data_IF_856345062580
#
_entry.id   IF_856345062580
#
_cell.length_a   1.000
_cell.length_b   1.000
_cell.length_c   1.000
_cell.angle_alpha   90.00
_cell.angle_beta   90.00
_cell.angle_gamma   90.00
#
_symmetry.space_group_name_H-M   'P 1'
#
loop_
_entity.id
_entity.type
_entity.pdbx_description
1 polymer ?
#
# COMPACT_ATOMS: atom_id res chain seq x y z
N UNK A 1 28.70 -13.63 1.58
CA UNK A 1 29.68 -15.18 1.08
C UNK A 1 29.35 -15.88 -0.48
N UNK A 2 29.81 -15.77 -0.99
CA UNK A 2 29.55 -16.15 -2.59
C UNK A 2 28.76 -17.41 -2.59
N UNK A 3 27.78 -17.34 -3.59
CA UNK A 3 26.66 -18.36 -4.14
C UNK A 3 27.42 -19.67 -4.26
N UNK A 4 28.31 -19.41 -5.00
CA UNK A 4 28.89 -20.59 -5.29
C UNK A 4 29.53 -21.69 -3.96
N UNK A 5 30.49 -20.88 -3.07
CA UNK A 5 30.83 -20.99 -1.74
C UNK A 5 30.02 -21.93 -0.59
N UNK A 6 28.28 -20.95 -0.83
CA UNK A 6 27.87 -21.79 -0.23
C UNK A 6 27.08 -22.97 -0.59
N UNK A 7 27.31 -23.14 -1.92
CA UNK A 7 25.97 -24.34 -2.28
C UNK A 7 27.85 -25.22 -1.97
N UNK A 8 28.35 -25.28 -2.36
CA UNK A 8 29.91 -26.41 -1.88
C UNK A 8 30.00 -26.44 -0.49
N UNK A 9 29.72 -25.72 0.64
CA UNK A 9 29.71 -25.79 1.95
C UNK A 9 28.19 -26.41 2.37
N UNK A 10 26.99 -26.38 2.01
CA UNK A 10 25.74 -26.79 1.85
C UNK A 10 26.09 -28.70 1.46
N UNK A 11 26.96 -28.80 0.17
CA UNK A 11 26.90 -30.45 -0.16
C UNK A 11 28.24 -30.83 0.81
N UNK A 12 29.49 -30.38 1.23
CA UNK A 12 29.88 -30.86 1.95
C UNK A 12 29.15 -31.36 3.52
N UNK A 13 28.36 -30.65 4.13
CA UNK A 13 28.07 -30.43 5.45
C UNK A 13 26.24 -31.78 5.33
N UNK A 14 26.34 -31.13 4.63
CA UNK A 14 24.48 -31.95 4.26
C UNK A 14 25.38 -33.34 3.96
N UNK A 15 26.44 -34.09 3.09
CA UNK A 15 26.38 -35.44 2.63
C UNK A 15 27.94 -35.62 4.05
N UNK A 16 28.01 -35.03 4.70
CA UNK A 16 28.89 -35.30 5.74
C UNK A 16 27.91 -35.86 6.96
N UNK A 17 26.71 -35.21 7.26
CA UNK A 17 25.62 -35.38 7.75
C UNK A 17 25.14 -36.92 7.56
N UNK A 18 24.98 -37.03 6.27
CA UNK A 18 24.10 -38.31 5.83
C UNK A 18 25.31 -39.84 6.21
N UNK A 19 26.42 -39.93 5.83
CA UNK A 19 27.51 -40.37 6.13
C UNK A 19 27.59 -40.99 7.34
N UNK A 20 27.87 -39.96 8.18
CA UNK A 20 27.70 -40.14 9.75
C UNK A 20 26.60 -41.05 10.14
N UNK A 21 25.03 -40.17 9.51
CA UNK A 21 23.91 -41.11 10.31
C UNK A 21 24.20 -42.63 9.57
N UNK A 22 24.54 -43.18 8.98
CA UNK A 22 24.60 -44.56 8.14
C UNK A 22 25.85 -45.14 8.85
N UNK A 23 26.76 -44.29 8.94
CA UNK A 23 28.25 -45.23 9.69
C UNK A 23 27.81 -45.56 11.26
N UNK A 24 27.21 -44.17 12.12
CA UNK A 24 26.71 -44.73 13.29
C UNK A 24 25.90 -44.91 13.76
N UNK A 25 24.84 -45.07 13.02
CA UNK A 25 23.37 -45.55 12.94
C UNK A 25 22.51 -44.70 14.00
N UNK A 26 23.00 -43.59 14.21
CA UNK A 26 22.51 -42.43 14.75
C UNK A 26 21.85 -41.23 14.30
N UNK A 27 20.68 -41.22 14.66
CA UNK A 27 19.53 -40.44 13.40
C UNK A 27 20.50 -38.79 13.90
N UNK A 28 20.46 -38.58 15.43
CA UNK A 28 21.10 -37.06 15.71
C UNK A 28 22.45 -37.05 15.24
N UNK A 29 23.24 -37.71 15.55
CA UNK A 29 24.46 -37.11 15.42
C UNK A 29 24.59 -36.57 13.75
N UNK A 30 23.98 -36.72 12.85
CA UNK A 30 24.01 -36.63 11.30
C UNK A 30 22.70 -35.60 11.23
N UNK A 31 21.50 -35.54 11.65
CA UNK A 31 20.96 -34.92 11.72
C UNK A 31 20.97 -33.02 12.00
N UNK A 32 22.17 -32.92 13.00
CA UNK A 32 22.70 -31.58 13.73
C UNK A 32 23.17 -31.06 12.30
N UNK A 33 23.72 -31.77 11.36
CA UNK A 33 24.85 -31.11 10.19
C UNK A 33 23.87 -31.04 9.42
N UNK A 34 22.80 -31.87 8.86
CA UNK A 34 21.87 -31.74 8.20
C UNK A 34 20.80 -30.22 8.21
N UNK A 35 20.55 -30.19 9.41
CA UNK A 35 20.36 -28.99 10.47
C UNK A 35 20.76 -27.19 9.87
N UNK A 36 22.70 -27.79 10.02
CA UNK A 36 23.27 -26.55 9.81
C UNK A 36 23.09 -26.24 8.41
N UNK A 37 23.12 -27.82 7.31
CA UNK A 37 23.45 -27.24 6.07
C UNK A 37 21.95 -26.54 5.38
N UNK A 38 20.58 -27.12 5.84
CA UNK A 38 19.45 -26.27 5.70
C UNK A 38 19.66 -24.61 6.06
N UNK A 39 20.08 -24.45 7.42
CA UNK A 39 20.08 -22.96 7.77
C UNK A 39 20.93 -22.48 6.53
N UNK A 40 22.04 -23.07 6.36
CA UNK A 40 23.17 -22.41 4.73
C UNK A 40 22.53 -21.84 4.04
N UNK A 41 21.34 -22.40 3.29
CA UNK A 41 20.22 -22.41 2.00
C UNK A 41 19.22 -21.67 2.31
N UNK A 42 18.82 -20.90 3.52
CA UNK A 42 18.01 -20.04 3.36
C UNK A 42 18.00 -19.29 2.98
N UNK A 43 16.58 -18.44 2.22
CA UNK A 43 16.66 -17.26 1.64
C UNK A 43 16.03 -16.04 2.78
N UNK A 44 16.78 -14.89 2.27
CA UNK A 44 16.71 -13.60 3.24
C UNK A 44 15.45 -13.02 2.85
N UNK A 45 14.59 -12.88 3.99
CA UNK A 45 13.25 -12.04 3.59
C UNK A 45 13.33 -10.66 2.72
N UNK A 46 12.42 -10.12 2.60
CA UNK A 46 12.81 -8.68 1.54
C UNK A 46 11.67 -7.89 2.09
N UNK A 47 12.36 -6.85 2.96
CA UNK A 47 11.22 -5.86 3.48
C UNK A 47 10.81 -4.76 2.71
N UNK A 48 9.92 -4.58 1.75
CA UNK A 48 9.72 -3.31 1.24
C UNK A 48 8.57 -3.07 1.71
N UNK A 49 8.45 -2.58 3.05
CA UNK A 49 7.51 -1.85 3.67
C UNK A 49 7.64 -0.68 3.92
N UNK A 50 6.81 0.50 3.36
CA UNK A 50 7.35 1.85 2.91
C UNK A 50 7.34 2.75 4.73
N UNK A 51 8.83 2.84 5.14
CA UNK A 51 8.96 3.86 6.08
C UNK A 51 9.12 5.20 5.85
N UNK A 52 7.90 5.69 6.05
CA UNK A 52 7.93 7.02 5.83
C UNK A 52 7.84 7.68 7.02
N UNK A 53 8.94 8.73 7.23
CA UNK A 53 8.82 8.95 8.65
C UNK A 53 7.74 10.87 8.68
N UNK A 54 7.51 10.88 9.64
CA UNK A 54 6.52 11.83 10.41
C UNK A 54 6.82 13.12 9.17
N UNK A 55 7.94 13.22 9.49
CA UNK A 55 8.15 14.62 8.75
C UNK A 55 9.20 14.78 7.94
N UNK A 56 8.94 14.74 6.58
CA UNK A 56 9.66 15.43 5.47
C UNK A 56 10.11 16.75 5.10
N UNK A 57 11.23 17.21 5.35
CA UNK A 57 11.58 18.70 4.50
C UNK A 57 11.12 18.74 2.93
N UNK A 58 11.72 17.59 2.58
CA UNK A 58 11.33 17.74 0.57
C UNK A 58 10.18 17.11 0.48
N UNK A 59 8.87 17.13 0.99
CA UNK A 59 7.73 17.01 0.04
C UNK A 59 7.09 17.49 -0.59
N UNK A 60 7.13 17.49 -2.20
CA UNK A 60 6.44 18.19 -3.48
C UNK A 60 6.01 17.39 -4.05
N UNK A 61 4.44 18.22 -4.36
CA UNK A 61 3.38 18.48 -4.85
C UNK A 61 3.83 18.17 -6.84
N UNK A 62 4.09 17.41 -7.73
CA UNK A 62 4.09 16.99 -8.77
C UNK A 62 2.41 16.71 -9.80
N UNK A 63 3.03 17.86 -11.05
CA UNK A 63 1.82 17.49 -11.67
C UNK A 63 1.83 16.02 -12.34
N UNK A 64 0.28 15.38 -12.67
CA UNK A 64 0.57 14.12 -12.72
C UNK A 64 -0.33 13.75 -13.93
N UNK A 65 -0.63 12.77 -14.30
CA UNK A 65 -1.50 12.27 -15.39
C UNK A 65 -2.12 10.78 -15.10
N UNK A 66 -3.50 11.37 -15.79
CA UNK A 66 -4.71 10.46 -15.54
C UNK A 66 -3.81 8.61 -15.64
N UNK A 67 -3.07 8.82 -16.44
CA UNK A 67 -2.05 7.39 -16.68
C UNK A 67 -1.03 6.55 -15.60
N UNK A 68 -0.50 8.12 -15.19
CA UNK A 68 0.25 8.09 -13.61
C UNK A 68 -0.77 7.15 -12.83
N UNK A 69 -1.98 7.63 -12.76
CA UNK A 69 -2.79 7.41 -11.10
C UNK A 69 -3.06 6.24 -11.73
N UNK A 70 -3.74 5.72 -12.91
CA UNK A 70 -3.82 3.97 -13.04
C UNK A 70 -3.08 3.19 -13.05
N UNK A 71 -1.70 3.73 -13.27
CA UNK A 71 -0.10 2.83 -12.98
C UNK A 71 -0.51 2.64 -11.57
N UNK A 72 -0.62 3.89 -10.45
CA UNK A 72 -0.37 3.57 -9.18
C UNK A 72 -1.57 2.41 -8.30
N UNK A 73 -3.42 2.34 -9.17
CA UNK A 73 -4.30 2.38 -8.94
C UNK A 73 -3.72 0.64 -9.21
N UNK A 74 -3.28 0.13 -10.39
CA UNK A 74 -2.83 -1.14 -11.51
C UNK A 74 -1.85 -1.70 -10.09
N UNK A 75 -0.94 -1.02 -9.42
CA UNK A 75 0.38 -1.39 -8.80
C UNK A 75 -0.68 -2.65 -7.01
N UNK A 76 -1.27 -2.49 -7.18
CA UNK A 76 -2.14 -3.10 -6.40
C UNK A 76 -2.80 -4.43 -6.65
N UNK A 77 -3.03 -4.44 -7.79
CA UNK A 77 -2.84 -5.89 -8.69
C UNK A 77 -1.85 -6.92 -9.11
N UNK A 78 -0.89 -6.38 -9.22
CA UNK A 78 0.68 -6.89 -9.45
C UNK A 78 1.27 -6.86 -7.94
N UNK A 79 1.01 -6.18 -6.64
CA UNK A 79 1.54 -6.63 -5.55
C UNK A 79 0.77 -7.83 -5.40
N UNK A 80 -0.60 -8.02 -4.94
CA UNK A 80 -1.21 -9.24 -4.86
C UNK A 80 -1.07 -10.35 -5.63
N UNK A 81 -0.88 -10.34 -6.84
CA UNK A 81 -0.16 -11.39 -7.88
C UNK A 81 1.22 -12.03 -7.52
N UNK A 82 2.15 -11.23 -7.07
CA UNK A 82 3.23 -11.82 -6.35
C UNK A 82 3.53 -12.59 -5.51
N UNK A 83 2.57 -12.67 -4.81
CA UNK A 83 2.79 -13.63 -3.72
C UNK A 83 2.13 -14.88 -4.24
N UNK A 84 2.98 -15.78 -4.98
CA UNK A 84 3.04 -17.29 -5.51
C UNK A 84 4.12 -17.72 -5.42
N UNK A 85 4.41 -17.38 -4.39
CA UNK A 85 6.16 -18.28 -3.84
C UNK A 85 5.74 -19.31 -3.18
N UNK A 86 6.10 -20.90 -4.24
CA UNK A 86 6.09 -22.62 -3.71
C UNK A 86 6.66 -22.75 -2.49
N UNK A 87 7.44 -21.92 -2.25
CA UNK A 87 8.53 -22.04 -0.53
C UNK A 87 8.22 -20.90 0.35
N UNK A 88 7.02 -20.44 0.17
CA UNK A 88 6.74 -19.26 1.08
C UNK A 88 5.69 -19.76 1.94
N UNK A 89 5.55 -19.95 3.17
CA UNK A 89 4.28 -20.70 3.99
C UNK A 89 3.27 -19.78 4.10
N UNK A 90 3.54 -18.29 4.04
CA UNK A 90 2.38 -16.94 4.19
C UNK A 90 1.57 -17.70 2.47
N UNK A 91 1.90 -18.28 1.58
CA UNK A 91 1.14 -17.64 0.29
C UNK A 91 0.51 -18.91 -0.01
N UNK A 92 -0.83 -19.07 -0.62
CA UNK A 92 -1.97 -20.24 -0.55
C UNK A 92 -0.71 -21.17 -1.54
N UNK A 93 -0.36 -21.05 -2.37
CA UNK A 93 0.18 -22.51 -2.74
C UNK A 93 1.34 -22.83 -1.94
N UNK A 94 2.34 -22.40 -1.29
CA UNK A 94 3.56 -22.30 -0.21
C UNK A 94 2.50 -23.22 0.92
N UNK A 95 1.52 -22.66 1.50
CA UNK A 95 1.36 -23.25 2.47
C UNK A 95 0.58 -24.49 2.43
N UNK A 96 0.34 -24.92 1.20
CA UNK A 96 -0.32 -26.03 0.43
C UNK A 96 0.73 -27.37 0.44
N UNK A 97 2.09 -26.72 -0.58
CA UNK A 97 2.89 -27.37 -0.40
C UNK A 97 4.09 -27.81 0.95
N UNK A 98 3.90 -27.08 1.59
CA UNK A 98 4.18 -27.22 3.36
C UNK A 98 3.81 -28.05 3.86
N UNK A 99 2.29 -27.96 3.80
CA UNK A 99 1.22 -29.44 4.43
C UNK A 99 1.98 -30.69 3.39
N UNK A 100 1.42 -30.90 2.53
CA UNK A 100 2.39 -31.78 1.51
C UNK A 100 3.98 -32.17 1.77
N UNK A 101 4.83 -31.69 2.03
CA UNK A 101 6.60 -32.03 2.72
C UNK A 101 6.05 -32.36 3.97
N UNK A 102 4.90 -31.67 4.92
CA UNK A 102 4.62 -32.77 6.43
C UNK A 102 3.99 -33.86 6.25
N UNK A 103 2.91 -33.81 5.76
CA UNK A 103 2.34 -35.52 5.41
C UNK A 103 3.22 -36.16 4.87
N UNK A 104 4.27 -35.90 3.96
CA UNK A 104 4.72 -37.10 3.28
C UNK A 104 6.27 -36.98 3.94
N UNK A 105 7.12 -36.66 4.20
CA UNK A 105 7.60 -36.77 5.77
C UNK A 105 7.65 -37.26 6.79
N UNK A 106 6.65 -37.19 7.07
CA UNK A 106 6.08 -37.86 8.76
C UNK A 106 5.35 -39.39 7.88
N UNK A 107 4.93 -39.52 7.02
CA UNK A 107 4.12 -40.85 6.90
C UNK A 107 5.28 -41.93 5.94
N UNK A 108 6.78 -41.27 5.76
CA UNK A 108 7.85 -41.93 5.60
C UNK A 108 8.15 -42.23 6.92
N UNK A 109 8.42 -41.39 7.49
CA UNK A 109 8.90 -41.82 9.11
C UNK A 109 8.14 -42.90 9.65
N UNK A 110 6.83 -42.94 9.28
CA UNK A 110 5.80 -43.90 10.21
C UNK A 110 5.99 -45.58 9.40
N UNK A 111 5.95 -45.04 8.14
CA UNK A 111 6.55 -46.69 7.12
C UNK A 111 7.76 -47.14 7.83
N UNK A 112 8.54 -46.24 8.39
CA UNK A 112 9.87 -46.88 8.32
C UNK A 112 10.07 -47.24 9.86
N UNK A 113 9.17 -46.63 10.84
CA UNK A 113 9.11 -47.47 12.17
C UNK A 113 8.45 -48.67 12.48
N UNK A 114 6.89 -48.38 11.17
CA UNK A 114 6.18 -50.31 10.84
C UNK A 114 7.19 -51.13 10.22
N UNK A 115 7.84 -50.72 9.52
CA UNK A 115 8.69 -51.65 8.77
C UNK A 115 10.10 -52.61 9.57
N UNK A 116 9.89 -51.05 11.20
CA UNK A 116 11.46 -51.30 11.65
C UNK A 116 13.01 -51.39 10.92
N UNK A 117 12.88 -50.09 9.80
CA UNK A 117 13.87 -49.73 8.74
C UNK A 117 14.19 -48.51 9.38
N UNK A 118 15.46 -48.17 9.69
CA UNK A 118 16.21 -47.17 10.86
C UNK A 118 16.64 -46.60 9.00
N UNK A 119 16.88 -46.78 8.27
CA UNK A 119 17.56 -46.18 7.11
C UNK A 119 16.05 -45.02 6.52
N UNK A 120 14.93 -45.80 6.00
CA UNK A 120 13.60 -45.28 5.76
C UNK A 120 13.25 -43.82 6.63
N UNK A 121 13.50 -44.45 7.72
CA UNK A 121 13.08 -43.51 9.17
C UNK A 121 13.70 -42.35 9.27
N UNK A 122 15.13 -42.68 9.17
CA UNK A 122 16.22 -41.45 8.72
C UNK A 122 16.25 -40.39 7.63
N UNK A 123 15.52 -41.20 6.38
CA UNK A 123 15.73 -40.97 5.15
C UNK A 123 14.28 -39.59 5.49
N UNK A 124 13.20 -39.99 5.88
CA UNK A 124 11.89 -39.15 6.32
C UNK A 124 12.32 -38.07 7.02
N UNK A 125 13.20 -38.59 8.20
CA UNK A 125 13.56 -37.50 9.36
C UNK A 125 14.22 -36.33 8.51
N UNK A 126 15.13 -36.60 7.60
CA UNK A 126 16.08 -35.72 6.89
C UNK A 126 15.41 -35.25 6.09
N UNK A 127 14.46 -35.17 4.98
CA UNK A 127 13.81 -34.74 4.44
C UNK A 127 12.67 -33.82 5.40
N UNK A 128 12.41 -33.53 6.30
CA UNK A 128 11.95 -32.78 7.03
C UNK A 128 12.72 -31.81 7.85
N UNK A 129 13.93 -31.96 7.79
CA UNK A 129 15.00 -31.11 8.48
C UNK A 129 15.37 -30.19 7.40
N UNK A 130 15.22 -30.97 6.32
CA UNK A 130 15.86 -30.37 5.10
C UNK A 130 14.85 -29.30 4.24
N UNK A 131 14.06 -29.76 4.34
CA UNK A 131 12.46 -28.75 3.25
C UNK A 131 12.11 -27.57 4.51
N UNK A 132 11.52 -27.98 5.94
CA UNK A 132 10.49 -27.24 6.79
C UNK A 132 11.18 -25.38 7.00
N UNK A 133 12.36 -25.76 6.97
CA UNK A 133 13.22 -24.61 7.50
C UNK A 133 13.20 -23.43 5.83
N UNK A 134 13.11 -24.13 4.78
CA UNK A 134 13.00 -23.09 4.03
C UNK A 134 11.27 -22.25 3.26
N UNK A 135 10.52 -23.24 3.88
CA UNK A 135 9.09 -22.50 3.97
C UNK A 135 8.87 -21.43 5.03
N UNK A 136 9.73 -21.24 5.61
CA UNK A 136 9.56 -20.48 6.72
C UNK A 136 10.85 -19.70 7.01
N UNK A 137 11.47 -19.35 5.66
CA UNK A 137 12.28 -18.20 5.39
C UNK A 137 11.73 -17.45 4.23
N UNK A 138 12.43 -16.43 4.07
CA UNK A 138 12.32 -15.72 2.64
C UNK A 138 10.77 -14.90 2.61
N UNK A 139 10.60 -14.52 3.92
CA UNK A 139 9.18 -14.03 3.70
C UNK A 139 9.19 -12.22 3.65
N UNK A 140 8.16 -12.10 2.54
CA UNK A 140 7.90 -10.93 1.69
C UNK A 140 7.15 -10.18 2.62
N UNK A 141 7.49 -8.88 2.94
CA UNK A 141 6.68 -8.34 3.71
C UNK A 141 6.48 -6.70 2.57
N UNK A 142 5.00 -6.48 2.09
CA UNK A 142 4.90 -5.30 1.91
C UNK A 142 3.93 -4.87 2.53
N UNK A 143 3.58 -3.03 1.86
CA UNK A 143 2.55 -2.62 1.95
C UNK A 143 1.21 -2.74 1.72
N UNK A 144 0.65 -3.53 1.35
CA UNK A 144 -1.00 -3.90 1.09
C UNK A 144 -1.81 -3.01 1.07
N UNK A 145 -1.83 -1.84 1.90
CA UNK A 145 -2.69 -1.33 2.48
C UNK A 145 -2.08 0.58 2.14
N UNK A 146 -1.28 0.82 0.91
CA UNK A 146 -0.71 1.75 0.87
C UNK A 146 -1.82 2.82 0.54
N UNK A 147 -1.96 3.98 1.80
CA UNK A 147 -2.97 4.73 1.92
C UNK A 147 -2.94 5.48 0.18
N UNK A 148 -1.62 5.70 -0.47
CA UNK A 148 -2.12 6.50 -1.39
C UNK A 148 -2.89 5.68 -2.62
N UNK A 149 -3.19 4.63 -2.36
CA UNK A 149 -4.17 3.66 -3.47
C UNK A 149 -5.41 4.42 -3.14
N UNK A 150 -5.80 4.37 -2.03
CA UNK A 150 -7.31 4.90 -1.32
C UNK A 150 -7.56 6.54 -1.96
N UNK A 151 -6.24 7.24 -2.04
CA UNK A 151 -6.34 8.44 -2.72
C UNK A 151 -6.40 8.63 -3.73
N UNK A 152 -5.83 7.79 -5.06
CA UNK A 152 -6.02 7.42 -6.01
C UNK A 152 -7.60 6.98 -6.61
N UNK A 153 -7.93 6.07 -6.21
CA UNK A 153 -9.02 5.43 -5.92
C UNK A 153 -10.03 6.39 -5.72
N UNK A 154 -9.98 7.29 -4.73
CA UNK A 154 -11.19 8.49 -4.81
C UNK A 154 -10.90 9.19 -5.80
N UNK A 155 -9.67 9.90 -5.82
CA UNK A 155 -9.49 10.98 -7.26
C UNK A 155 -9.80 10.40 -8.53
N UNK A 156 -9.85 9.59 -8.62
CA UNK A 156 -10.36 9.31 -10.09
C UNK A 156 -11.47 8.99 -10.36
N UNK A 157 -12.68 8.82 -9.10
CA UNK A 157 -14.13 8.47 -9.33
C UNK A 157 -14.43 10.26 -9.30
N UNK A 158 -13.95 10.67 -8.32
CA UNK A 158 -14.38 12.67 -7.64
C UNK A 158 -13.96 13.03 -9.67
N UNK A 159 -12.72 12.67 -10.43
CA UNK A 159 -12.81 13.31 -11.47
C UNK A 159 -13.99 12.89 -12.71
N UNK A 160 -14.11 11.58 -12.71
CA UNK A 160 -14.89 10.91 -13.52
C UNK A 160 -16.61 11.63 -12.74
N UNK A 161 -16.84 12.15 -12.16
CA UNK A 161 -17.85 12.63 -11.62
C UNK A 161 -18.10 14.36 -11.86
N UNK A 162 -16.94 14.99 -11.85
CA UNK A 162 -16.71 15.95 -12.66
C UNK A 162 -16.83 16.33 -13.96
N UNK A 163 -16.64 15.25 -14.55
CA UNK A 163 -16.65 15.53 -16.44
C UNK A 163 -18.00 15.11 -16.88
N UNK A 164 -18.91 14.49 -15.46
CA UNK A 164 -20.09 14.16 -16.01
C UNK A 164 -21.31 15.61 -15.73
N UNK A 165 -20.67 15.50 -14.13
CA UNK A 165 -21.32 16.93 -13.99
C UNK A 165 -21.10 18.20 -15.26
N UNK A 166 -19.73 18.50 -15.56
CA UNK A 166 -19.69 19.29 -16.44
C UNK A 166 -17.71 19.12 -17.34
N UNK A 167 -18.40 18.88 -18.42
CA UNK A 167 -17.51 18.77 -19.38
C UNK A 167 -16.66 19.49 -20.15
N UNK A 168 -16.43 20.93 -19.69
CA UNK A 168 -16.40 22.18 -19.59
C UNK A 168 -14.87 22.60 -19.05
N UNK A 169 -14.84 21.68 -17.71
CA UNK A 169 -13.98 21.62 -16.30
C UNK A 169 -12.81 20.86 -16.55
N UNK A 170 -11.69 21.03 -16.94
CA UNK A 170 -10.19 20.40 -17.11
C UNK A 170 -9.79 19.65 -15.40
N UNK A 171 -9.74 18.39 -15.66
CA UNK A 171 -9.67 17.79 -14.88
C UNK A 171 -7.76 17.61 -15.08
N UNK A 172 -7.22 17.42 -14.07
CA UNK A 172 -5.59 17.33 -13.70
C UNK A 172 -5.38 16.64 -12.50
N UNK A 173 -4.44 16.11 -12.22
CA UNK A 173 -4.05 15.77 -10.83
C UNK A 173 -2.12 15.76 -10.03
N UNK A 174 -2.67 15.75 -9.10
CA UNK A 174 -1.44 16.14 -8.45
C UNK A 174 -0.82 15.15 -7.28
N UNK A 175 0.37 14.53 -7.78
CA UNK A 175 0.71 13.76 -6.51
C UNK A 175 1.83 13.97 -5.88
N UNK A 176 2.09 14.24 -4.30
CA UNK A 176 3.05 14.46 -3.19
C UNK A 176 3.91 13.17 -3.29
N UNK A 177 4.93 13.51 -3.73
CA UNK A 177 6.01 12.38 -3.34
C UNK A 177 6.92 12.84 -2.11
N UNK A 178 7.23 11.28 -1.47
CA UNK A 178 7.81 11.51 -0.07
C UNK A 178 8.94 10.47 -0.56
N UNK A 179 10.45 10.85 -0.26
CA UNK A 179 11.64 10.08 0.10
C UNK A 179 11.12 8.60 0.91
N UNK A 180 11.99 7.75 0.67
CA UNK A 180 11.96 6.77 1.67
C UNK A 180 13.26 7.13 2.21
N UNK A 181 12.92 7.13 3.58
CA UNK A 181 14.33 7.41 4.76
C UNK A 181 15.56 6.17 4.43
N UNK A 182 15.37 5.02 4.17
CA UNK A 182 16.14 3.76 4.13
C UNK A 182 16.82 4.19 2.43
N UNK A 183 16.30 4.49 1.26
CA UNK A 183 16.35 3.83 0.52
C UNK A 183 16.76 5.43 -0.75
N UNK A 184 16.29 6.53 0.05
CA UNK A 184 16.30 7.73 -0.39
C UNK A 184 15.21 7.77 -1.88
N UNK A 185 14.63 6.83 -1.98
CA UNK A 185 13.93 6.67 -3.54
C UNK A 185 12.69 7.67 -2.79
N UNK A 186 12.21 8.32 -4.08
CA UNK A 186 10.80 9.09 -4.56
C UNK A 186 9.71 7.81 -4.78
N UNK A 187 8.44 7.80 -3.36
CA UNK A 187 7.36 7.24 -3.65
C UNK A 187 6.28 8.37 -3.51
N UNK A 188 5.06 7.92 -4.43
CA UNK A 188 3.49 8.40 -4.29
C UNK A 188 2.91 8.34 -2.88
N UNK A 189 2.66 8.91 -2.17
CA UNK A 189 2.63 9.64 -0.86
C UNK A 189 0.61 9.87 -0.86
N UNK A 190 0.55 10.77 -1.35
CA UNK A 190 -0.82 11.47 -1.90
C UNK A 190 -1.47 11.27 -2.96
N UNK A 191 -3.14 11.83 -3.76
CA UNK A 191 -3.18 11.91 -4.82
C UNK A 191 -4.15 13.07 -4.41
N UNK A 192 -4.43 14.56 -5.15
CA UNK A 192 -5.68 15.48 -4.70
C UNK A 192 -5.66 15.56 -6.92
N UNK A 193 -6.59 16.05 -6.46
CA UNK A 193 -7.88 16.52 -8.06
C UNK A 193 -7.39 18.03 -7.83
N UNK A 194 -7.14 18.04 -9.01
CA UNK A 194 -6.88 19.56 -9.70
C UNK A 194 -8.04 19.88 -10.47
N UNK A 195 -8.93 21.01 -10.88
CA UNK A 195 -9.69 21.40 -11.16
C UNK A 195 -9.83 22.78 -11.70
N UNK A 196 -9.96 22.90 -13.27
CA UNK A 196 -9.06 24.35 -14.03
C UNK A 196 -10.74 24.66 -14.62
N UNK A 197 -11.40 25.70 -14.22
CA UNK A 197 -12.21 26.19 -14.98
C UNK A 197 -12.04 26.88 -16.31
N UNK A 198 -12.57 27.06 -17.17
CA UNK A 198 -11.78 27.80 -18.30
C UNK A 198 -12.73 29.39 -18.20
N UNK A 199 -12.23 30.33 -18.90
CA UNK A 199 -12.74 31.64 -17.98
C UNK A 199 -12.38 32.38 -16.44
N UNK A 200 -11.17 31.56 -16.03
CA UNK A 200 -11.09 31.59 -14.40
C UNK A 200 -10.61 33.09 -14.33
N UNK A 201 -10.94 34.11 -13.43
CA UNK A 201 -10.16 35.32 -12.52
C UNK A 201 -9.03 35.40 -12.78
N UNK A 202 -7.91 36.14 -12.91
CA UNK A 202 -6.66 35.89 -12.46
C UNK A 202 -5.73 35.63 -10.96
N UNK A 203 -6.80 36.41 -10.32
CA UNK A 203 -6.77 36.03 -9.24
C UNK A 203 -7.30 34.44 -8.83
N UNK A 204 -7.84 33.48 -9.32
CA UNK A 204 -8.24 31.90 -8.80
C UNK A 204 -6.75 31.22 -9.19
N UNK A 205 -6.21 30.78 -8.10
CA UNK A 205 -5.28 29.83 -8.34
C UNK A 205 -5.63 28.78 -8.44
N UNK A 206 -6.70 28.33 -8.56
CA UNK A 206 -7.32 27.12 -8.72
C UNK A 206 -8.01 26.02 -7.35
N UNK A 207 -9.00 25.06 -8.26
CA UNK A 207 -9.84 24.00 -7.20
C UNK A 207 -9.34 22.79 -7.41
N UNK A 208 -9.17 22.57 -5.98
CA UNK A 208 -8.77 21.42 -5.65
C UNK A 208 -9.42 20.09 -4.59
N UNK A 209 -9.69 18.89 -5.31
CA UNK A 209 -10.22 17.98 -4.57
C UNK A 209 -9.29 17.29 -3.53
N UNK A 210 -9.41 17.29 -2.49
CA UNK A 210 -8.65 16.75 -1.19
C UNK A 210 -9.08 15.53 -0.70
N UNK A 211 -8.43 14.48 -0.18
CA UNK A 211 -9.07 13.82 1.03
C UNK A 211 -8.62 13.72 1.99
N UNK A 212 -8.94 13.14 3.11
CA UNK A 212 -8.65 13.17 4.58
C UNK A 212 -8.44 11.92 4.71
N UNK A 213 -7.89 10.86 5.22
CA UNK A 213 -7.84 9.69 6.11
C UNK A 213 -8.10 9.50 7.56
N UNK A 214 -8.83 9.17 7.97
CA UNK A 214 -9.06 9.24 9.46
C UNK A 214 -9.30 7.40 9.88
N UNK A 215 -8.11 7.34 10.96
CA UNK A 215 -7.74 5.84 11.04
C UNK A 215 -9.12 5.94 12.12
N UNK A 216 -10.12 4.97 12.45
CA UNK A 216 -10.57 4.34 13.40
C UNK A 216 -10.62 3.21 13.81
N UNK A 217 -9.68 2.72 14.73
CA UNK A 217 -8.74 1.18 15.05
C UNK A 217 -8.19 0.57 13.78
N UNK A 218 -8.56 -0.14 13.30
CA UNK A 218 -7.83 -0.61 12.26
C UNK A 218 -8.55 -0.46 10.93
N UNK A 219 -9.66 0.45 10.66
CA UNK A 219 -10.21 0.97 9.40
C UNK A 219 -10.05 2.42 9.15
N UNK A 220 -9.48 2.40 7.93
CA UNK A 220 -10.08 3.28 7.28
C UNK A 220 -11.46 4.79 7.20
N UNK A 221 -11.27 5.52 6.99
CA UNK A 221 -12.53 6.09 6.61
C UNK A 221 -11.62 7.69 6.26
N UNK A 222 -11.89 7.77 4.34
CA UNK A 222 -11.37 8.68 3.42
C UNK A 222 -12.85 9.44 2.79
N UNK A 223 -12.25 10.86 3.89
CA UNK A 223 -12.96 12.11 3.73
C UNK A 223 -12.41 12.87 2.63
N UNK A 224 -13.42 13.47 1.58
CA UNK A 224 -13.44 14.05 0.37
C UNK A 224 -14.19 15.33 1.08
N UNK A 225 -13.27 16.60 0.28
CA UNK A 225 -13.64 17.95 0.38
C UNK A 225 -13.03 18.85 -0.84
N UNK A 226 -13.28 19.61 -0.68
CA UNK A 226 -12.72 21.04 -1.98
C UNK A 226 -12.45 22.03 -1.16
N UNK A 227 -11.32 22.72 -2.45
CA UNK A 227 -10.58 23.45 -1.73
C UNK A 227 -10.62 24.76 -2.76
N UNK A 228 -10.96 25.94 -2.72
CA UNK A 228 -11.05 27.29 -3.62
C UNK A 228 -9.58 27.73 -3.52
N UNK A 229 -8.81 28.24 -4.20
CA UNK A 229 -8.04 28.82 -3.69
C UNK A 229 -7.65 30.47 -4.94
N UNK A 230 -7.74 31.27 -4.40
CA UNK A 230 -7.62 32.89 -4.39
C UNK A 230 -6.59 33.67 -3.91
N UNK A 231 -5.99 34.85 -4.87
CA UNK A 231 -4.51 35.63 -4.40
C UNK A 231 -5.80 36.90 -3.54
N UNK A 232 -5.30 37.91 -2.61
CA UNK A 232 -5.80 38.34 -1.49
C UNK A 232 -6.50 39.10 -1.79
N UNK A 233 -5.86 39.73 -3.43
CA UNK A 233 -6.62 40.90 -4.50
C UNK A 233 -8.55 40.33 -4.60
N UNK A 234 -8.44 39.47 -4.66
CA UNK A 234 -9.96 39.42 -4.87
C UNK A 234 -10.95 39.31 -3.94
N UNK A 235 -10.32 39.76 -2.66
CA UNK A 235 -11.18 39.86 -1.40
C UNK A 235 -12.40 38.95 -0.89
N UNK A 236 -12.07 37.71 -1.17
CA UNK A 236 -12.89 36.33 -0.98
C UNK A 236 -13.73 36.57 0.40
N UNK A 237 -12.68 37.45 1.58
CA UNK A 237 -13.08 37.84 2.91
C UNK A 237 -14.65 38.06 2.90
N UNK A 238 -14.61 39.31 1.56
CA UNK A 238 -15.57 40.15 1.99
C UNK A 238 -16.71 39.69 1.55
N UNK A 239 -16.50 38.33 0.46
CA UNK A 239 -17.78 37.66 -0.65
C UNK A 239 -18.14 36.35 0.22
N UNK A 240 -17.72 36.17 1.45
CA UNK A 240 -17.44 34.63 1.95
C UNK A 240 -19.05 34.79 2.70
N UNK A 241 -19.58 36.14 3.34
CA UNK A 241 -20.64 36.21 3.77
C UNK A 241 -22.37 35.98 3.09
N UNK A 242 -21.57 36.10 1.48
CA UNK A 242 -22.99 36.34 0.48
C UNK A 242 -23.15 35.06 -0.41
N UNK A 243 -22.00 33.83 0.24
CA UNK A 243 -22.00 32.55 -0.41
C UNK A 243 -23.49 31.98 -0.03
N UNK A 244 -23.85 31.69 -0.90
CA UNK A 244 -25.37 30.65 -0.33
C UNK A 244 -24.91 29.27 -0.55
N UNK A 245 -24.85 28.21 0.38
CA UNK A 245 -25.15 26.56 0.19
C UNK A 245 -26.62 26.27 -0.15
N UNK A 246 -26.66 25.49 -0.81
CA UNK A 246 -28.27 24.69 -1.57
C UNK A 246 -28.34 24.14 -0.19
N UNK A 247 -27.68 23.60 0.65
CA UNK A 247 -27.94 22.66 1.28
C UNK A 247 -27.24 22.74 2.30
N UNK A 248 -27.91 22.37 3.98
CA UNK A 248 -27.37 22.61 5.68
C UNK A 248 -26.55 21.66 5.93
N UNK A 249 -26.33 20.68 5.19
CA UNK A 249 -25.39 19.10 5.22
C UNK A 249 -24.05 19.57 4.96
N UNK A 250 -23.79 20.90 4.00
CA UNK A 250 -22.72 21.50 3.91
C UNK A 250 -22.10 23.06 4.34
N UNK A 251 -20.65 22.76 4.82
CA UNK A 251 -20.06 24.01 5.14
C UNK A 251 -19.05 24.44 4.36
N UNK A 252 -18.66 25.69 4.65
CA UNK A 252 -17.77 26.93 4.25
C UNK A 252 -17.14 26.96 5.26
N UNK A 253 -15.68 27.31 4.94
CA UNK A 253 -14.60 27.60 6.04
C UNK A 253 -13.91 28.32 4.81
N UNK A 254 -13.35 29.46 5.64
CA UNK A 254 -12.77 30.71 5.00
C UNK A 254 -11.21 30.44 6.10
N UNK A 255 -10.33 30.88 5.42
CA UNK A 255 -8.62 30.75 5.90
C UNK A 255 -8.02 32.00 5.18
N UNK A 256 -6.81 32.33 5.34
CA UNK A 256 -6.07 33.04 4.99
C UNK A 256 -4.70 32.31 5.23
N UNK A 257 -3.97 31.92 4.45
CA UNK A 257 -2.61 31.03 4.47
C UNK A 257 -1.49 31.56 3.95
N UNK A 258 -0.27 31.38 3.75
CA UNK A 258 0.63 31.49 2.86
C UNK A 258 0.50 32.69 2.19
N UNK A 259 0.06 33.77 2.36
CA UNK A 259 -0.37 34.80 1.16
C UNK A 259 -1.48 34.12 0.32
N UNK A 260 -2.34 33.74 0.81
CA UNK A 260 -3.32 33.41 -0.58
C UNK A 260 -4.79 32.85 0.18
N UNK A 261 -5.93 33.30 0.30
CA UNK A 261 -7.44 33.37 0.45
C UNK A 261 -7.79 32.21 -0.11
N UNK A 262 -8.43 31.22 1.56
CA UNK A 262 -8.79 29.64 0.57
C UNK A 262 -10.04 29.67 1.33
N UNK A 263 -10.87 28.96 0.35
CA UNK A 263 -12.27 28.47 0.69
C UNK A 263 -12.44 27.00 0.39
N UNK A 264 -12.51 26.45 1.74
CA UNK A 264 -12.85 25.39 2.12
C UNK A 264 -14.55 24.57 2.29
N UNK A 265 -14.63 23.65 1.06
CA UNK A 265 -16.37 23.20 0.93
C UNK A 265 -16.31 21.83 1.09
N UNK A 266 -16.91 21.09 2.46
CA UNK A 266 -16.87 19.99 3.42
C UNK A 266 -18.23 19.57 3.46
N UNK A 267 -18.47 18.47 4.07
CA UNK A 267 -19.96 18.18 4.46
C UNK A 267 -19.94 18.46 6.33
N UNK A 268 -20.74 18.84 6.59
CA UNK A 268 -20.88 18.54 8.06
C UNK A 268 -20.93 17.12 8.80
N UNK A 269 -19.78 17.09 9.33
CA UNK A 269 -19.57 15.81 10.08
C UNK A 269 -20.14 15.89 11.91
N UNK A 270 -20.54 14.81 12.11
CA UNK A 270 -20.22 14.77 13.59
C UNK A 270 -18.86 14.35 14.02
N UNK A 271 -18.50 14.99 15.04
CA UNK A 271 -17.03 14.58 15.80
C UNK A 271 -16.91 13.21 16.64
N UNK A 272 -17.43 12.42 16.43
CA UNK A 272 -17.99 10.95 17.65
C UNK A 272 -17.87 9.60 16.59
N UNK A 273 -17.61 9.90 15.63
CA UNK A 273 -17.59 8.33 14.60
C UNK A 273 -16.72 8.75 13.76
N UNK A 274 -16.37 7.67 12.95
CA UNK A 274 -15.32 7.62 11.82
C UNK A 274 -16.24 8.28 10.80
N UNK A 275 -15.79 8.86 9.82
CA UNK A 275 -16.56 9.46 8.88
C UNK A 275 -16.05 9.27 7.23
N UNK A 276 -16.68 8.59 6.44
CA UNK A 276 -16.47 8.72 5.44
C UNK A 276 -17.33 9.65 4.29
N UNK A 277 -16.68 10.03 3.09
CA UNK A 277 -17.55 10.05 2.31
C UNK A 277 -18.01 9.05 0.61
N UNK A 278 -19.27 9.05 0.64
CA UNK A 278 -19.88 8.31 -0.29
C UNK A 278 -19.71 8.78 -1.86
N UNK A 279 -19.83 8.18 -2.70
CA UNK A 279 -19.76 8.48 -4.17
C UNK A 279 -21.06 9.78 -4.30
N UNK A 280 -22.30 9.53 -3.31
CA UNK A 280 -23.26 10.21 -3.52
C UNK A 280 -22.80 11.65 -3.11
N UNK A 281 -22.34 11.28 -1.85
CA UNK A 281 -21.68 13.21 -1.22
C UNK A 281 -20.60 13.68 -1.93
N UNK A 282 -19.46 12.70 -2.44
CA UNK A 282 -18.57 13.27 -3.10
C UNK A 282 -19.24 14.28 -4.31
N UNK A 283 -20.29 13.45 -5.31
CA UNK A 283 -21.40 14.40 -6.02
C UNK A 283 -21.42 15.75 -5.23
N UNK A 284 -22.24 15.68 -4.28
CA UNK A 284 -23.02 16.75 -3.30
C UNK A 284 -22.23 17.71 -3.36
N UNK A 285 -20.94 17.26 -2.70
CA UNK A 285 -19.77 17.99 -2.77
C UNK A 285 -19.62 19.36 -3.64
N UNK A 286 -18.85 17.96 -5.01
CA UNK A 286 -18.58 18.61 -5.98
C UNK A 286 -19.30 19.78 -6.85
N UNK A 287 -20.68 19.56 -6.99
CA UNK A 287 -22.15 20.13 -7.17
C UNK A 287 -22.24 21.62 -6.57
N UNK A 288 -21.90 21.69 -5.43
CA UNK A 288 -21.85 22.80 -4.65
C UNK A 288 -20.73 23.54 -4.14
N UNK A 289 -19.50 22.91 -4.60
CA UNK A 289 -18.32 23.66 -5.01
C UNK A 289 -18.20 24.44 -6.56
N UNK A 290 -18.74 23.71 -7.64
CA UNK A 290 -19.27 24.53 -9.13
C UNK A 290 -20.36 25.51 -8.74
N UNK A 291 -21.07 25.80 -7.94
CA UNK A 291 -21.85 26.47 -8.10
C UNK A 291 -21.58 27.58 -7.00
N UNK A 292 -20.92 27.36 -6.00
CA UNK A 292 -20.04 28.49 -5.18
C UNK A 292 -19.09 29.17 -5.99
N UNK A 293 -18.23 28.31 -7.03
CA UNK A 293 -17.59 29.13 -7.60
C UNK A 293 -17.94 30.21 -8.54
N UNK A 294 -18.89 29.43 -9.05
CA UNK A 294 -20.02 30.57 -9.70
C UNK A 294 -19.91 32.02 -9.28
N UNK A 295 -20.86 31.80 -7.81
CA UNK A 295 -21.26 32.77 -7.39
C UNK A 295 -20.15 33.98 -7.22
N UNK A 296 -19.18 33.07 -6.11
CA UNK A 296 -17.90 34.13 -5.76
C UNK A 296 -17.38 34.81 -6.65
N UNK A 297 -17.62 34.22 -7.97
CA UNK A 297 -16.86 35.35 -9.64
C UNK A 297 -17.39 36.11 -9.75
N UNK A 298 -18.88 35.65 -9.60
CA UNK A 298 -20.21 36.91 -9.60
C UNK A 298 -20.01 38.03 -9.26
N UNK A 299 -19.59 38.32 -8.23
CA UNK A 299 -19.76 39.21 -6.72
C UNK A 299 -18.52 40.16 -7.34
#
# INVERSE_FOLDING_TARGET
>A
MSNSLRVILFIAIFGGGIVLQLVTGNFLAGAVLIACASLLMLNKGVDSRLHIERFHHNTEWKSSTRQQIEEIISMDRKLRRWDRSGFEVTSCLGGLLFFVVLVVGFFIVIIGIEENDQNVSFFGGNFLILFIPHFLSGFRRYDMASRVLIYAKNCMKAADIVTELNKSIKVGYLTLLAENAKTKAMYPKEVKLKLTMDGSPEAFLGCYGQLSINKVGATDFPYFYTVLIFKPEFELKNKFSKIQLRTQNMLKEFSSEQGVDVLVLRQVTTRTSGYSTNDKAVRGILTQTLEVYKQVVAL
#
